data_IF_238672912496
#
_entry.id   IF_238672912496
#
_cell.length_a   1.000
_cell.length_b   1.000
_cell.length_c   1.000
_cell.angle_alpha   90.00
_cell.angle_beta   90.00
_cell.angle_gamma   90.00
#
_symmetry.space_group_name_H-M   'P 1'
#
loop_
_entity.id
_entity.type
_entity.pdbx_description
1 polymer ?
#
# COMPACT_ATOMS: atom_id res chain seq x y z
N UNK A 1 -25.81 -8.66 0.72
CA UNK A 1 -24.56 -9.32 1.48
C UNK A 1 -23.32 -8.79 1.01
N UNK A 2 -22.32 -9.73 1.52
CA UNK A 2 -20.82 -9.51 0.98
C UNK A 2 -20.39 -10.28 0.29
N UNK A 3 -20.39 -9.97 -1.23
CA UNK A 3 -19.83 -10.69 -1.73
C UNK A 3 -18.76 -11.04 -1.74
N UNK A 4 -17.22 -9.97 -1.60
CA UNK A 4 -16.32 -10.43 -1.16
C UNK A 4 -15.65 -11.47 -0.10
N UNK A 5 -16.96 -11.45 1.53
CA UNK A 5 -16.49 -12.10 2.40
C UNK A 5 -16.73 -13.48 1.96
N UNK A 6 -17.76 -13.92 0.82
CA UNK A 6 -18.01 -14.93 0.63
C UNK A 6 -17.63 -15.91 -0.25
N UNK A 7 -16.07 -14.96 -0.93
CA UNK A 7 -15.21 -15.62 -1.73
C UNK A 7 -14.28 -16.31 -1.16
N UNK A 8 -13.94 -17.52 -1.31
CA UNK A 8 -12.56 -18.71 -0.30
C UNK A 8 -11.37 -17.31 -1.42
N UNK A 9 -10.42 -17.94 -0.44
CA UNK A 9 -8.85 -17.27 -0.20
C UNK A 9 -7.93 -19.02 -0.84
N UNK A 10 -7.64 -18.91 -1.86
CA UNK A 10 -6.68 -19.78 -2.67
C UNK A 10 -5.77 -19.74 -1.86
N UNK A 11 -4.34 -20.26 -1.57
CA UNK A 11 -3.13 -20.41 -1.22
C UNK A 11 -2.34 -20.77 -2.34
N UNK A 12 -1.62 -20.00 -2.60
CA UNK A 12 -0.24 -20.51 -3.45
C UNK A 12 0.56 -21.56 -3.36
N UNK A 13 0.92 -21.90 -4.01
CA UNK A 13 2.59 -22.79 -3.77
C UNK A 13 3.23 -22.56 -3.06
N UNK A 14 3.69 -22.54 -1.51
CA UNK A 14 4.88 -22.09 -0.67
C UNK A 14 4.38 -21.30 0.29
N UNK A 15 3.04 -20.80 0.76
CA UNK A 15 2.21 -19.82 1.57
C UNK A 15 1.59 -20.97 2.56
N UNK A 16 2.17 -20.73 3.89
CA UNK A 16 1.18 -21.53 4.86
C UNK A 16 0.68 -20.85 5.44
N UNK A 17 -0.87 -20.75 5.76
CA UNK A 17 -1.71 -20.49 7.07
C UNK A 17 -1.73 -20.93 8.58
N UNK A 18 -1.60 -20.09 9.45
CA UNK A 18 -1.80 -20.74 10.58
C UNK A 18 -2.85 -20.28 12.00
N UNK A 19 -3.65 -20.82 12.35
CA UNK A 19 -4.34 -20.14 13.24
C UNK A 19 -4.29 -20.09 14.67
N UNK A 20 -3.63 -19.22 15.65
CA UNK A 20 -3.15 -19.56 17.11
C UNK A 20 -4.00 -19.05 17.86
N UNK A 21 -4.15 -19.64 19.00
CA UNK A 21 -4.78 -19.07 20.45
C UNK A 21 -5.09 -17.89 20.37
N UNK A 22 -6.31 -17.38 20.63
CA UNK A 22 -6.90 -16.30 20.28
C UNK A 22 -7.14 -14.96 18.85
N UNK A 23 -7.59 -16.38 18.34
CA UNK A 23 -7.65 -15.61 17.11
C UNK A 23 -6.96 -15.55 15.94
N UNK A 24 -5.63 -15.61 15.97
CA UNK A 24 -4.38 -14.80 15.55
C UNK A 24 -4.04 -15.84 14.33
N UNK A 25 -4.39 -14.83 12.81
CA UNK A 25 -4.31 -15.78 11.47
C UNK A 25 -2.65 -15.55 11.53
N UNK A 26 -1.59 -16.17 11.47
CA UNK A 26 -0.39 -15.97 10.94
C UNK A 26 -0.14 -16.54 9.71
N UNK A 27 0.15 -15.74 8.30
CA UNK A 27 0.34 -16.39 7.16
C UNK A 27 2.12 -16.23 6.80
N UNK A 28 2.59 -17.40 6.60
CA UNK A 28 4.36 -17.22 6.23
C UNK A 28 4.46 -17.98 4.66
N UNK A 29 5.31 -17.44 4.00
CA UNK A 29 5.46 -17.71 2.48
C UNK A 29 7.12 -16.67 2.40
N UNK A 30 6.97 -17.10 0.98
CA UNK A 30 8.92 -16.71 0.67
C UNK A 30 9.17 -15.57 0.94
N UNK A 31 8.43 -14.34 1.05
CA UNK A 31 8.79 -13.11 1.08
C UNK A 31 9.17 -12.61 2.78
N UNK A 32 8.20 -13.04 3.47
CA UNK A 32 8.60 -13.17 4.85
C UNK A 32 7.10 -13.58 5.66
N UNK A 33 6.71 -13.12 6.61
CA UNK A 33 5.11 -14.04 8.09
C UNK A 33 5.21 -12.06 7.95
N UNK A 34 3.38 -12.30 8.41
CA UNK A 34 2.49 -11.34 8.40
C UNK A 34 1.37 -12.36 9.53
N UNK A 35 1.06 -11.70 10.27
CA UNK A 35 0.23 -12.12 11.53
C UNK A 35 -0.71 -11.19 11.77
N UNK A 36 -2.41 -11.15 11.88
CA UNK A 36 -3.29 -10.78 11.70
C UNK A 36 -4.13 -10.84 13.22
N UNK A 37 -4.74 -10.22 13.84
CA UNK A 37 -5.58 -10.63 15.00
C UNK A 37 -7.20 -10.36 14.64
N UNK A 38 -7.78 -11.77 14.44
CA UNK A 38 -9.40 -11.21 14.14
C UNK A 38 -10.23 -11.41 15.01
N UNK A 39 -11.32 -11.00 15.03
CA UNK A 39 -12.82 -11.13 15.92
C UNK A 39 -12.61 -12.04 16.00
N UNK A 40 -13.01 -12.68 17.70
CA UNK A 40 -13.60 -13.77 18.20
C UNK A 40 -14.42 -14.22 17.64
N UNK A 41 -15.46 -13.21 16.79
CA UNK A 41 -17.28 -13.50 16.41
C UNK A 41 -16.92 -14.03 14.80
N UNK A 42 -15.31 -14.00 14.11
CA UNK A 42 -15.41 -14.55 13.02
C UNK A 42 -14.66 -15.93 13.23
N UNK A 43 -15.13 -16.58 12.23
CA UNK A 43 -14.02 -17.98 12.56
C UNK A 43 -14.02 -17.96 11.05
N UNK A 44 -12.63 -19.19 11.08
CA UNK A 44 -11.44 -19.26 9.81
C UNK A 44 -11.70 -20.52 9.66
N UNK A 45 -11.83 -21.13 8.70
CA UNK A 45 -11.80 -22.39 7.83
C UNK A 45 -10.59 -22.79 7.28
N UNK A 46 -9.52 -23.79 7.57
CA UNK A 46 -8.64 -24.02 6.53
C UNK A 46 -8.99 -25.78 5.99
N UNK A 47 -9.37 -25.33 4.38
CA UNK A 47 -9.08 -26.89 3.99
C UNK A 47 -8.65 -27.17 2.82
N UNK A 48 -7.08 -27.95 3.13
CA UNK A 48 -5.97 -28.06 2.58
C UNK A 48 -5.44 -26.69 1.53
N UNK A 49 -5.36 -26.19 0.32
CA UNK A 49 -5.17 -24.86 0.09
C UNK A 49 -6.09 -23.37 -0.04
N UNK A 50 -7.35 -24.32 0.55
CA UNK A 50 -8.93 -23.16 0.26
C UNK A 50 -8.81 -22.05 2.08
N UNK A 51 -8.96 -21.07 2.09
CA UNK A 51 -9.36 -20.30 3.71
C UNK A 51 -10.63 -19.87 3.46
N UNK A 52 -11.25 -20.36 3.90
CA UNK A 52 -12.70 -19.89 4.16
C UNK A 52 -13.24 -19.00 5.39
N UNK A 53 -13.60 -17.55 5.69
CA UNK A 53 -13.96 -16.70 6.36
C UNK A 53 -15.58 -17.09 6.75
N UNK A 54 -16.03 -17.61 8.08
CA UNK A 54 -17.24 -17.59 8.05
C UNK A 54 -17.75 -16.71 9.38
N UNK A 55 -19.12 -16.00 9.21
CA UNK A 55 -19.53 -14.98 10.24
C UNK A 55 -20.91 -16.14 10.95
N UNK A 56 -21.32 -15.64 11.65
CA UNK A 56 -22.55 -16.57 13.23
C UNK A 56 -23.35 -16.16 12.72
N UNK A 57 -23.85 -14.26 12.29
CA UNK A 57 -25.02 -13.97 11.44
C UNK A 57 -25.35 -13.00 10.79
N UNK A 58 -26.52 -12.48 10.16
CA UNK A 58 -26.17 -11.28 9.15
C UNK A 58 -26.09 -9.95 9.98
N UNK A 59 -25.81 -9.77 11.06
CA UNK A 59 -25.88 -8.47 11.86
C UNK A 59 -24.73 -7.71 10.77
N UNK A 60 -25.30 -6.52 10.81
CA UNK A 60 -24.30 -5.16 10.59
C UNK A 60 -23.14 -5.79 10.45
N UNK A 61 -22.64 -5.36 11.95
CA UNK A 61 -21.24 -5.76 12.42
C UNK A 61 -20.35 -6.98 11.73
N UNK A 62 -21.15 -8.17 11.86
CA UNK A 62 -20.69 -9.16 11.64
C UNK A 62 -20.25 -9.42 9.88
N UNK A 63 -21.18 -8.57 9.00
CA UNK A 63 -21.72 -8.28 7.97
C UNK A 63 -19.87 -7.60 7.09
N UNK A 64 -19.70 -6.46 7.93
CA UNK A 64 -18.89 -5.78 7.87
C UNK A 64 -17.67 -6.41 7.73
N UNK A 65 -17.27 -6.69 9.21
CA UNK A 65 -16.03 -7.94 9.82
C UNK A 65 -15.79 -8.97 8.57
N UNK A 66 -17.08 -9.65 8.09
CA UNK A 66 -16.49 -10.69 7.49
C UNK A 66 -15.67 -10.18 6.10
N UNK A 67 -16.16 -9.63 5.00
CA UNK A 67 -15.63 -9.00 4.39
C UNK A 67 -13.99 -8.08 4.61
N UNK A 68 -13.93 -7.64 5.50
CA UNK A 68 -12.22 -7.06 6.11
C UNK A 68 -11.66 -8.05 6.55
N UNK A 69 -12.01 -8.79 7.26
CA UNK A 69 -10.90 -9.83 7.39
C UNK A 69 -10.59 -10.89 6.19
N UNK A 70 -11.48 -11.26 5.42
CA UNK A 70 -11.57 -11.82 4.06
C UNK A 70 -10.62 -11.12 3.66
N UNK A 71 -10.80 -9.82 3.61
CA UNK A 71 -9.77 -9.01 2.72
C UNK A 71 -8.64 -8.76 3.21
N UNK A 72 -8.18 -8.92 4.41
CA UNK A 72 -6.85 -8.83 5.44
C UNK A 72 -6.35 -10.01 5.07
N UNK A 73 -6.63 -10.87 4.60
CA UNK A 73 -6.01 -12.71 4.85
C UNK A 73 -5.39 -12.52 3.62
N UNK A 74 -6.78 -12.23 2.45
CA UNK A 74 -6.09 -12.31 0.56
C UNK A 74 -5.06 -11.14 0.40
N UNK A 75 -4.63 -10.21 1.16
CA UNK A 75 -3.50 -9.13 1.30
C UNK A 75 -2.36 -9.71 2.01
N UNK A 76 -2.51 -10.50 2.96
CA UNK A 76 -1.24 -10.87 3.27
C UNK A 76 -0.79 -11.93 2.67
N UNK A 77 -1.78 -13.47 1.80
CA UNK A 77 -1.13 -14.47 1.49
C UNK A 77 -1.00 -13.98 0.28
N UNK A 78 -1.11 -12.79 -0.71
CA UNK A 78 -0.67 -11.87 -1.92
C UNK A 78 0.78 -11.31 -1.62
N UNK A 79 0.94 -10.62 -0.29
CA UNK A 79 2.08 -10.18 -0.20
C UNK A 79 2.77 -11.62 0.36
N UNK A 80 2.99 -11.53 1.41
CA UNK A 80 4.09 -12.92 1.58
C UNK A 80 4.27 -13.82 0.16
N UNK A 81 3.66 -13.47 -0.44
CA UNK A 81 3.64 -14.56 -1.78
C UNK A 81 4.54 -13.59 -2.98
N UNK A 82 3.84 -12.55 -3.68
CA UNK A 82 4.36 -11.87 -4.36
C UNK A 82 4.62 -10.95 -4.16
N UNK A 83 4.31 -9.98 -2.79
CA UNK A 83 4.86 -8.27 -2.60
C UNK A 83 3.73 -7.86 -3.19
N UNK A 84 3.94 -6.04 -2.58
CA UNK A 84 3.60 -4.94 -3.82
C UNK A 84 4.06 -4.42 -3.74
N UNK A 85 4.20 -3.83 -5.02
CA UNK A 85 5.06 -2.79 -5.27
C UNK A 85 3.94 -1.11 -5.74
N UNK A 86 4.58 0.22 -4.81
CA UNK A 86 3.97 1.05 -5.18
C UNK A 86 5.18 2.12 -5.80
N UNK A 87 4.90 3.17 -6.91
CA UNK A 87 5.89 3.77 -7.47
C UNK A 87 5.14 5.16 -7.52
N UNK A 88 5.99 6.09 -7.15
CA UNK A 88 5.06 7.67 -7.01
C UNK A 88 6.18 8.25 -8.02
N UNK A 89 5.91 9.36 -8.30
CA UNK A 89 6.80 10.25 -9.38
C UNK A 89 6.61 11.73 -8.57
N UNK A 90 8.06 12.27 -8.61
CA UNK A 90 8.08 13.26 -8.04
C UNK A 90 7.72 14.69 -9.68
N UNK A 91 6.59 15.32 -9.38
CA UNK A 91 6.35 16.41 -10.92
C UNK A 91 6.80 17.82 -9.68
N UNK A 92 7.98 18.51 -10.51
CA UNK A 92 8.36 19.45 -10.03
C UNK A 92 9.65 20.07 -10.61
N UNK A 93 10.44 20.83 -11.04
CA UNK A 93 11.51 21.58 -11.45
C UNK A 93 12.43 21.84 -9.88
N UNK A 94 13.60 21.11 -10.05
CA UNK A 94 14.36 20.78 -9.08
C UNK A 94 13.71 19.58 -7.90
N UNK A 95 12.66 19.04 -8.99
CA UNK A 95 12.60 17.56 -7.49
C UNK A 95 13.75 16.74 -7.39
N UNK A 96 13.88 16.03 -6.67
CA UNK A 96 15.21 14.73 -6.95
C UNK A 96 14.93 13.72 -5.30
N UNK A 97 14.78 12.63 -5.68
CA UNK A 97 14.84 11.75 -5.00
C UNK A 97 16.19 10.62 -4.89
N UNK A 98 16.60 10.39 -3.91
CA UNK A 98 17.79 9.62 -3.64
C UNK A 98 17.59 8.92 -2.55
N UNK A 99 18.09 7.28 -2.38
CA UNK A 99 17.97 6.39 -1.22
C UNK A 99 19.24 5.89 -1.06
N UNK A 100 19.44 6.46 0.61
CA UNK A 100 20.60 5.51 0.96
C UNK A 100 20.24 4.35 1.84
N UNK A 101 20.48 3.37 1.72
CA UNK A 101 20.36 2.56 2.57
C UNK A 101 18.70 2.49 2.99
N UNK A 102 18.29 3.03 4.43
CA UNK A 102 17.21 2.84 4.91
C UNK A 102 16.74 4.78 5.15
N UNK A 103 17.38 5.81 4.15
CA UNK A 103 17.39 6.84 4.17
C UNK A 103 16.91 7.21 2.84
N UNK A 104 15.40 7.81 2.82
CA UNK A 104 15.03 8.34 1.81
C UNK A 104 15.08 10.07 1.59
N UNK A 105 16.15 10.59 1.12
CA UNK A 105 16.90 11.83 0.73
C UNK A 105 15.56 12.39 -0.22
N UNK A 106 14.64 13.60 0.25
CA UNK A 106 14.19 14.20 -1.13
C UNK A 106 13.65 15.80 -1.10
N UNK A 107 14.34 16.20 -1.90
CA UNK A 107 13.96 17.57 -2.54
C UNK A 107 13.23 18.10 -3.21
N UNK A 108 12.19 19.19 -2.39
CA UNK A 108 10.61 18.94 -3.02
C UNK A 108 10.56 20.52 -3.03
N UNK A 109 11.34 21.25 -3.31
CA UNK A 109 11.59 22.67 -3.38
C UNK A 109 11.54 23.63 -2.53
N UNK A 110 11.26 23.12 -0.99
CA UNK A 110 11.85 23.57 0.37
C UNK A 110 12.92 24.66 0.76
N UNK A 111 13.25 24.86 1.50
CA UNK A 111 14.50 25.66 1.62
C UNK A 111 15.58 24.58 2.42
N UNK A 112 15.12 23.39 2.52
CA UNK A 112 15.59 22.40 3.38
C UNK A 112 15.81 20.61 2.49
N UNK A 113 16.28 19.79 2.78
CA UNK A 113 15.84 18.88 1.89
C UNK A 113 15.38 17.64 3.01
N UNK A 114 14.45 16.88 2.89
CA UNK A 114 13.79 16.41 3.41
C UNK A 114 14.86 14.59 3.51
N UNK A 115 15.03 14.18 5.19
CA UNK A 115 15.34 13.14 5.91
C UNK A 115 14.24 11.89 6.17
N UNK A 116 13.84 11.06 5.38
CA UNK A 116 12.80 9.92 5.95
C UNK A 116 13.53 8.69 6.29
N UNK A 117 13.71 8.46 7.26
CA UNK A 117 13.85 7.13 7.78
C UNK A 117 12.91 5.66 7.57
N UNK A 118 13.10 5.00 6.44
CA UNK A 118 12.14 3.83 5.94
C UNK A 118 12.02 2.99 6.72
N UNK A 119 10.68 2.24 6.76
CA UNK A 119 10.88 0.76 7.85
C UNK A 119 11.97 -0.43 6.99
N UNK A 120 12.47 -0.93 7.86
CA UNK A 120 13.34 -1.97 7.68
C UNK A 120 12.88 -3.16 6.46
N UNK A 121 11.35 -3.18 6.52
CA UNK A 121 10.38 -4.05 5.45
C UNK A 121 10.90 -3.66 4.15
N UNK A 122 10.64 -2.34 4.06
CA UNK A 122 10.42 -1.73 2.48
C UNK A 122 11.66 -1.21 2.14
N UNK A 123 11.45 -2.17 0.97
CA UNK A 123 12.70 -1.74 0.21
C UNK A 123 12.75 -0.77 -1.09
N UNK A 124 13.06 0.45 -1.34
CA UNK A 124 12.65 1.73 -1.97
C UNK A 124 14.33 1.83 -2.87
N UNK A 125 13.54 1.90 -4.15
CA UNK A 125 14.98 2.69 -5.37
C UNK A 125 14.02 4.19 -6.00
N UNK A 126 15.10 5.07 -5.85
CA UNK A 126 14.66 6.20 -6.59
C UNK A 126 15.80 6.26 -8.30
N UNK A 127 15.03 5.91 -8.73
CA UNK A 127 15.58 6.41 -10.77
C UNK A 127 15.13 7.87 -11.63
N UNK A 128 15.73 8.18 -12.22
CA UNK A 128 15.28 9.12 -13.29
C UNK A 128 15.54 8.74 -14.61
N UNK A 129 14.52 8.41 -14.91
CA UNK A 129 14.45 7.72 -16.40
C UNK A 129 15.57 8.32 -17.85
N UNK A 130 15.21 9.75 -18.05
CA UNK A 130 16.43 10.55 -18.25
C UNK A 130 16.58 11.92 -18.01
N UNK A 131 17.64 12.22 -18.31
CA UNK A 131 17.93 13.71 -17.91
C UNK A 131 17.10 14.91 -18.42
N UNK A 132 16.33 15.33 -17.29
CA UNK A 132 15.06 16.20 -17.37
C UNK A 132 13.58 15.51 -17.28
N UNK A 133 13.59 14.31 -16.96
CA UNK A 133 12.22 13.01 -16.56
C UNK A 133 12.09 13.68 -15.26
N UNK A 134 11.09 13.47 -14.49
CA UNK A 134 10.77 13.93 -12.93
C UNK A 134 11.24 12.25 -12.42
N UNK A 135 11.84 12.15 -11.29
CA UNK A 135 12.02 11.34 -10.24
C UNK A 135 11.38 10.19 -10.15
N UNK A 136 11.16 9.20 -10.20
CA UNK A 136 10.61 7.95 -9.98
C UNK A 136 11.15 6.79 -8.50
N UNK A 137 10.01 7.22 -7.70
CA UNK A 137 10.52 6.67 -6.41
C UNK A 137 9.32 4.74 -6.29
N UNK A 138 10.14 3.68 -6.77
CA UNK A 138 9.43 2.41 -6.68
C UNK A 138 10.04 1.92 -5.50
N UNK A 139 9.01 1.49 -4.49
CA UNK A 139 9.02 1.00 -2.50
C UNK A 139 8.18 -0.45 -3.40
N UNK A 140 8.81 -1.43 -2.48
CA UNK A 140 8.19 -2.66 -2.60
C UNK A 140 8.34 -3.57 -0.84
N UNK A 141 6.88 -3.85 -0.66
CA UNK A 141 7.51 -4.87 0.75
C UNK A 141 6.72 -5.43 0.59
N UNK A 142 6.08 -6.73 1.49
CA UNK A 142 5.56 -7.92 2.13
C UNK A 142 4.03 -7.59 2.69
N UNK A 143 3.95 -6.49 3.79
CA UNK A 143 2.90 -5.94 4.39
C UNK A 143 2.39 -4.75 3.12
N UNK A 144 1.36 -4.44 2.93
CA UNK A 144 -0.20 -3.50 2.15
C UNK A 144 0.27 -2.17 2.54
N UNK A 145 -0.07 -2.66 4.17
CA UNK A 145 -0.40 -1.48 4.76
C UNK A 145 0.21 -0.88 5.17
N UNK A 146 1.34 -1.31 5.36
CA UNK A 146 2.94 -0.16 5.92
C UNK A 146 3.01 0.60 4.24
N UNK A 147 3.34 -0.19 3.61
CA UNK A 147 3.50 0.23 2.25
C UNK A 147 2.73 0.99 2.27
N UNK A 148 1.33 1.24 2.21
CA UNK A 148 0.32 2.45 2.06
C UNK A 148 0.41 3.32 2.72
N UNK A 149 0.74 3.31 4.25
CA UNK A 149 1.08 4.01 4.80
C UNK A 149 2.41 4.91 4.71
N UNK A 150 3.33 4.64 4.86
CA UNK A 150 4.70 5.09 4.14
C UNK A 150 4.54 6.24 2.83
N UNK A 151 3.89 5.45 1.95
CA UNK A 151 3.67 5.59 0.82
C UNK A 151 2.67 7.03 0.55
N UNK A 152 1.90 7.08 1.60
CA UNK A 152 0.95 8.11 1.91
C UNK A 152 1.15 9.20 2.75
N UNK A 153 2.35 8.82 3.62
CA UNK A 153 3.21 10.00 4.51
C UNK A 153 4.38 10.55 3.38
N UNK A 154 4.47 10.03 1.91
CA UNK A 154 5.72 10.74 0.95
C UNK A 154 5.15 11.39 0.36
N UNK A 155 3.84 11.20 0.20
CA UNK A 155 2.75 12.22 -0.66
C UNK A 155 2.41 13.24 -0.03
N UNK A 156 2.17 13.24 1.54
CA UNK A 156 1.91 14.45 2.42
C UNK A 156 2.71 15.39 2.21
N UNK A 157 4.38 15.13 2.08
CA UNK A 157 5.49 15.83 2.31
C UNK A 157 5.32 16.67 1.35
N UNK A 158 4.63 17.00 -0.09
CA UNK A 158 3.81 17.56 -1.27
C UNK A 158 3.05 17.15 -1.74
N UNK A 159 1.82 17.35 -1.39
CA UNK A 159 0.56 16.95 -2.35
C UNK A 159 0.25 18.15 -3.84
N UNK A 160 0.23 16.79 -4.72
CA UNK A 160 0.02 17.47 -5.77
C UNK A 160 -1.30 18.68 -6.14
N UNK A 161 -0.47 19.83 -6.50
CA UNK A 161 -1.13 21.19 -7.17
C UNK A 161 -1.94 20.83 -7.88
N UNK A 162 -3.29 21.83 -8.01
CA UNK A 162 -4.01 21.16 -8.99
C UNK A 162 -4.20 22.19 -9.99
N UNK A 163 -3.29 22.86 -10.41
CA UNK A 163 -3.29 23.75 -11.73
C UNK A 163 -1.75 23.06 -12.54
N UNK A 164 -1.40 23.26 -12.04
CA UNK A 164 0.52 22.48 -13.03
C UNK A 164 0.85 21.40 -12.62
N UNK A 165 -0.12 20.51 -11.48
CA UNK A 165 0.42 19.31 -11.35
C UNK A 165 1.69 18.95 -10.56
N UNK A 166 2.00 20.22 -9.96
CA UNK A 166 3.43 20.00 -9.23
C UNK A 166 3.32 19.32 -7.97
N UNK A 167 4.15 18.25 -7.13
CA UNK A 167 3.59 17.94 -6.15
C UNK A 167 4.47 16.48 -6.33
N UNK A 168 3.64 15.04 -5.28
CA UNK A 168 4.40 13.95 -5.00
C UNK A 168 2.98 13.17 -5.76
N UNK A 169 2.80 12.28 -7.03
CA UNK A 169 1.61 11.95 -6.92
C UNK A 169 2.26 10.23 -7.29
N UNK A 170 0.83 9.10 -7.71
CA UNK A 170 1.33 8.05 -7.88
C UNK A 170 1.22 7.79 -9.21
N UNK A 171 1.98 6.94 -10.03
CA UNK A 171 2.32 6.58 -10.80
C UNK A 171 0.88 5.81 -11.86
N UNK A 172 0.60 6.89 -12.98
CA UNK A 172 -0.87 6.55 -13.58
C UNK A 172 -1.90 7.22 -12.73
N UNK A 173 -2.01 7.79 -11.62
CA UNK A 173 -2.55 8.79 -11.21
C UNK A 173 -2.95 10.14 -12.20
N UNK A 174 -4.41 10.17 -12.29
CA UNK A 174 -4.70 11.26 -13.34
C UNK A 174 -5.15 12.23 -12.16
N UNK A 175 -4.94 13.73 -12.25
CA UNK A 175 -5.24 14.96 -10.91
C UNK A 175 -5.92 15.45 -11.70
N UNK A 176 -7.21 16.06 -11.34
CA UNK A 176 -8.28 16.77 -11.29
C UNK A 176 -7.53 18.05 -11.36
N UNK A 177 -7.63 18.94 -12.95
CA UNK A 177 -6.97 20.12 -13.12
C UNK A 177 -7.81 21.14 -12.68
N UNK A 178 -7.66 22.52 -12.25
CA UNK A 178 -8.19 23.29 -12.70
C UNK A 178 -7.85 24.54 -13.46
N UNK A 179 -8.53 25.18 -14.11
CA UNK A 179 -8.11 26.08 -15.00
C UNK A 179 -7.85 27.69 -13.84
N UNK A 180 -6.83 28.02 -14.58
CA UNK A 180 -6.02 28.96 -13.41
C UNK A 180 -7.22 30.70 -14.15
N UNK A 181 -6.79 31.68 -13.33
CA UNK A 181 -7.04 33.11 -13.38
C UNK A 181 -6.73 33.21 -15.06
N UNK A 182 -7.91 32.99 -15.72
CA UNK A 182 -7.78 33.57 -17.46
C UNK A 182 -7.65 34.85 -17.05
N UNK A 183 -6.71 35.63 -17.97
CA UNK A 183 -6.19 36.77 -18.06
C UNK A 183 -7.35 36.91 -18.69
N UNK A 184 -8.60 37.97 -18.22
CA UNK A 184 -9.63 38.70 -19.12
C UNK A 184 -9.10 39.21 -20.23
N UNK A 185 -9.02 38.84 -21.57
CA UNK A 185 -9.05 39.42 -22.56
C UNK A 185 -10.13 40.45 -22.74
N UNK A 186 -9.21 41.98 -22.73
CA UNK A 186 -10.33 43.10 -22.33
C UNK A 186 -10.45 43.01 -23.82
#
# INVERSE_FOLDING_TARGET
MSRIGKLPVNLPAGVTIKVEPGNVVKVKGPLGELAQKVDADIAITIEGNIVTVTRPTDQPRHRSLHGLYRSLIQNMVTGVSTGYTVKQELVGVGYRAEVKGQILELSLGYSHDIHLMLPIEIKASAEVAKKGANPVLTMTCFDKQLLGMVAAKIRSLRKPEPYKGKGIKFVGEQLRRKAGKSASAK
#
